data_IF_471243886312
#
_entry.id   IF_471243886312
#
_cell.length_a   1.000
_cell.length_b   1.000
_cell.length_c   1.000
_cell.angle_alpha   90.00
_cell.angle_beta   90.00
_cell.angle_gamma   90.00
#
_symmetry.space_group_name_H-M   'P 1'
#
loop_
_entity.id
_entity.type
_entity.pdbx_description
1 polymer ?
#
# COMPACT_ATOMS: atom_id res chain seq x y z
N UNK A 1 12.24 -6.92 -23.71
CA UNK A 1 13.64 -6.04 -23.46
C UNK A 1 13.90 -6.75 -22.51
N UNK A 2 13.68 -6.38 -21.32
CA UNK A 2 14.20 -6.84 -20.26
C UNK A 2 14.46 -7.64 -20.01
N UNK A 3 13.27 -8.83 -20.41
CA UNK A 3 13.86 -10.69 -20.78
C UNK A 3 15.04 -10.61 -21.17
N UNK A 4 14.86 -9.92 -22.31
CA UNK A 4 16.48 -10.45 -23.37
C UNK A 4 17.72 -9.76 -22.42
N UNK A 5 17.71 -8.99 -21.74
CA UNK A 5 19.38 -8.65 -20.90
C UNK A 5 18.89 -8.93 -19.49
N UNK A 6 18.06 -10.38 -19.14
CA UNK A 6 18.69 -11.06 -18.15
C UNK A 6 17.45 -10.47 -16.79
N UNK A 7 16.74 -9.75 -16.86
CA UNK A 7 15.91 -10.04 -16.00
C UNK A 7 14.95 -10.60 -15.98
N UNK A 8 14.60 -11.52 -14.61
CA UNK A 8 13.47 -12.34 -14.24
C UNK A 8 11.92 -11.51 -13.82
N UNK A 9 11.42 -10.29 -14.15
CA UNK A 9 10.44 -9.85 -13.16
C UNK A 9 10.34 -8.13 -13.78
N UNK A 10 9.32 -7.77 -12.60
CA UNK A 10 9.39 -6.24 -12.78
C UNK A 10 9.17 -6.02 -10.89
N UNK A 11 8.83 -4.79 -10.93
CA UNK A 11 8.08 -4.02 -10.00
C UNK A 11 7.04 -3.12 -9.95
N UNK A 12 6.02 -3.77 -8.87
CA UNK A 12 4.52 -2.67 -8.81
C UNK A 12 5.02 -1.54 -7.98
N UNK A 13 4.66 -0.48 -8.18
CA UNK A 13 4.48 0.35 -7.74
C UNK A 13 3.43 1.30 -8.11
N UNK A 14 2.17 1.96 -7.22
CA UNK A 14 0.99 2.65 -7.22
C UNK A 14 1.39 3.74 -8.02
N UNK A 15 2.30 4.64 -7.84
CA UNK A 15 2.45 6.04 -8.94
C UNK A 15 3.20 5.72 -9.98
N UNK A 16 3.48 4.70 -10.18
CA UNK A 16 3.63 4.39 -11.29
C UNK A 16 2.74 3.49 -12.14
N UNK A 17 1.61 3.51 -11.94
CA UNK A 17 0.34 3.58 -12.55
C UNK A 17 -0.16 2.26 -12.38
N UNK A 18 -1.39 2.15 -11.58
CA UNK A 18 -2.00 0.91 -11.25
C UNK A 18 -2.29 -0.07 -12.84
N UNK A 19 -2.85 0.57 -13.64
CA UNK A 19 -3.07 -0.51 -15.07
C UNK A 19 -1.57 -0.90 -15.56
N UNK A 20 -0.62 -0.17 -15.34
CA UNK A 20 0.49 -0.99 -16.11
C UNK A 20 0.94 -1.78 -14.73
N UNK A 21 0.41 -1.83 -13.31
CA UNK A 21 0.95 -3.13 -12.57
C UNK A 21 0.26 -4.48 -13.08
N UNK A 22 -1.55 -3.90 -13.55
CA UNK A 22 -2.63 -4.91 -13.94
C UNK A 22 -1.77 -5.48 -15.35
N UNK A 23 -1.49 -4.91 -15.84
CA UNK A 23 -0.62 -5.42 -17.84
C UNK A 23 0.71 -6.53 -17.04
N UNK A 24 1.49 -5.68 -16.81
CA UNK A 24 2.36 -6.43 -16.03
C UNK A 24 2.37 -7.79 -15.28
N UNK A 25 1.29 -7.68 -14.40
CA UNK A 25 0.89 -9.03 -13.64
C UNK A 25 0.26 -10.31 -14.67
N UNK A 26 -0.76 -9.57 -15.54
CA UNK A 26 -0.44 -10.53 -16.29
C UNK A 26 0.07 -11.25 -17.49
N UNK A 27 0.90 -10.11 -17.50
CA UNK A 27 2.05 -10.49 -18.69
C UNK A 27 2.97 -11.63 -18.03
N UNK A 28 3.32 -11.51 -16.59
CA UNK A 28 3.98 -12.33 -15.67
C UNK A 28 3.09 -13.99 -16.09
N UNK A 29 1.96 -13.59 -15.32
CA UNK A 29 1.53 -14.91 -15.42
C UNK A 29 1.07 -15.54 -16.58
N UNK A 30 0.79 -14.57 -17.86
CA UNK A 30 1.07 -15.56 -18.96
C UNK A 30 2.56 -16.08 -19.31
N UNK A 31 3.38 -15.53 -19.13
CA UNK A 31 5.14 -16.32 -19.68
C UNK A 31 4.99 -17.46 -18.29
N UNK A 32 4.76 -16.99 -17.21
CA UNK A 32 4.68 -18.61 -16.35
C UNK A 32 4.05 -19.66 -16.98
N UNK A 33 2.87 -19.55 -17.90
CA UNK A 33 1.97 -20.38 -17.89
C UNK A 33 3.10 -21.19 -19.58
N UNK A 34 3.97 -20.68 -20.32
CA UNK A 34 4.51 -21.11 -21.13
C UNK A 34 5.63 -22.53 -20.97
N UNK A 35 5.38 -23.02 -21.83
CA UNK A 35 6.61 -24.37 -21.74
C UNK A 35 7.97 -23.63 -21.74
N UNK A 36 8.75 -24.52 -20.34
CA UNK A 36 9.76 -23.41 -19.65
C UNK A 36 10.54 -24.95 -19.82
N UNK A 37 12.07 -23.93 -20.03
CA UNK A 37 12.70 -25.35 -20.26
C UNK A 37 12.84 -25.73 -18.83
N UNK A 38 13.66 -26.36 -18.43
CA UNK A 38 14.10 -27.39 -16.90
C UNK A 38 15.01 -26.51 -16.69
N UNK A 39 14.67 -25.79 -15.30
CA UNK A 39 15.56 -25.05 -14.59
C UNK A 39 15.57 -23.65 -14.90
N UNK A 40 14.75 -23.11 -15.68
CA UNK A 40 14.33 -21.59 -15.91
C UNK A 40 13.37 -21.13 -14.09
N UNK A 41 13.88 -19.59 -13.85
CA UNK A 41 13.35 -19.61 -12.85
C UNK A 41 11.89 -18.82 -13.30
N UNK A 42 10.79 -18.94 -12.27
CA UNK A 42 9.89 -18.46 -12.83
C UNK A 42 9.67 -16.82 -12.90
N UNK A 43 9.14 -16.49 -13.48
CA UNK A 43 8.94 -14.59 -13.84
C UNK A 43 8.26 -14.44 -11.86
N UNK A 44 8.93 -12.74 -11.74
CA UNK A 44 8.09 -12.33 -10.49
C UNK A 44 7.54 -11.10 -10.37
N UNK A 45 6.53 -10.98 -9.39
CA UNK A 45 6.51 -9.22 -9.54
C UNK A 45 6.93 -8.84 -8.21
N UNK A 46 7.36 -8.02 -7.96
CA UNK A 46 7.87 -7.31 -6.89
C UNK A 46 7.14 -6.39 -6.35
N UNK A 47 7.05 -5.64 -5.03
CA UNK A 47 6.16 -4.59 -4.85
C UNK A 47 7.16 -3.82 -3.94
N UNK A 48 6.68 -2.49 -4.14
CA UNK A 48 7.55 -1.10 -3.05
C UNK A 48 6.11 -0.30 -2.93
N UNK A 49 6.19 -0.01 -1.57
CA UNK A 49 5.34 0.95 -0.79
C UNK A 49 5.47 2.52 -0.94
N UNK A 50 6.63 2.71 -1.41
CA UNK A 50 7.30 4.57 -1.62
C UNK A 50 7.05 4.93 0.09
N UNK A 51 7.00 5.04 0.76
CA UNK A 51 7.14 5.37 2.25
C UNK A 51 5.70 5.55 2.26
N UNK A 52 4.92 5.53 1.88
CA UNK A 52 3.36 5.76 1.56
C UNK A 52 2.84 6.03 3.16
N UNK A 53 2.10 6.75 3.55
CA UNK A 53 1.32 6.76 5.59
C UNK A 53 -0.55 7.03 4.62
N UNK A 54 -1.07 6.45 5.53
CA UNK A 54 -2.58 6.46 5.41
C UNK A 54 -2.67 8.06 5.85
N UNK A 55 -4.56 8.55 5.80
CA UNK A 55 -5.70 7.09 5.76
C UNK A 55 -5.81 6.82 4.21
N UNK A 56 -5.26 7.04 2.89
CA UNK A 56 -5.50 6.94 2.18
C UNK A 56 -4.51 5.82 1.25
N UNK A 57 -3.54 6.95 0.89
CA UNK A 57 -2.57 6.26 0.06
C UNK A 57 -1.84 5.14 0.31
N UNK A 58 -1.43 4.77 1.79
CA UNK A 58 -0.85 3.30 1.97
C UNK A 58 -2.04 2.25 2.26
N UNK A 59 -3.23 2.27 1.77
CA UNK A 59 -4.27 1.33 2.17
C UNK A 59 -5.03 1.15 0.90
N UNK A 60 -4.60 1.88 0.11
CA UNK A 60 -4.99 1.71 -1.61
C UNK A 60 -3.85 1.38 -1.67
N UNK A 61 -2.71 1.47 -1.64
CA UNK A 61 -1.36 0.48 -1.93
C UNK A 61 -1.63 -0.96 -1.91
N UNK A 62 -1.72 -1.22 -0.32
CA UNK A 62 -1.87 -1.98 -0.09
C UNK A 62 -2.90 -3.35 -0.55
N UNK A 63 -3.46 -2.66 -0.68
CA UNK A 63 -5.18 -3.35 -2.09
C UNK A 63 -4.63 -3.62 -3.00
N UNK A 64 -4.52 -2.95 -3.66
CA UNK A 64 -3.75 -2.92 -5.15
C UNK A 64 -2.55 -4.26 -5.00
N UNK A 65 -1.64 -3.43 -4.35
CA UNK A 65 -0.19 -5.14 -4.76
C UNK A 65 -0.89 -6.12 -4.42
N UNK A 66 -1.83 -6.14 -2.96
CA UNK A 66 -2.32 -7.61 -2.66
C UNK A 66 -3.24 -8.20 -3.87
N UNK A 67 -4.41 -7.63 -4.61
CA UNK A 67 -5.04 -7.73 -5.12
C UNK A 67 -3.91 -8.24 -7.16
N UNK A 68 -3.13 -7.47 -7.01
CA UNK A 68 -2.11 -7.94 -8.42
C UNK A 68 -1.12 -9.46 -8.08
N UNK A 69 -1.21 -10.07 -6.61
CA UNK A 69 -0.98 -11.16 -5.99
C UNK A 69 0.74 -11.12 -5.46
N UNK A 70 1.03 -9.47 -5.54
CA UNK A 70 2.10 -9.22 -4.32
C UNK A 70 2.21 -9.63 -3.30
N UNK A 71 2.47 -10.59 -2.35
CA UNK A 71 2.22 -10.99 -1.37
C UNK A 71 3.70 -10.33 0.05
N UNK A 72 4.42 -9.74 -0.87
CA UNK A 72 5.49 -9.15 -0.26
C UNK A 72 6.07 -7.84 -1.39
N UNK A 73 6.21 -6.26 0.34
CA UNK A 73 6.68 -5.30 -0.29
C UNK A 73 7.63 -4.72 0.21
N UNK A 74 8.52 -4.36 -0.13
CA UNK A 74 9.62 -3.60 0.39
C UNK A 74 8.80 -2.04 0.88
N UNK A 75 9.27 -1.98 2.38
CA UNK A 75 8.28 -1.10 3.29
C UNK A 75 9.38 -0.51 4.04
N UNK A 76 9.46 0.78 4.14
CA UNK A 76 10.55 1.78 4.92
C UNK A 76 10.10 2.47 5.17
N UNK A 77 8.38 3.23 5.41
CA UNK A 77 7.89 4.59 5.54
C UNK A 77 7.26 4.52 7.25
N UNK A 78 7.01 3.09 7.07
CA UNK A 78 6.47 3.05 9.08
C UNK A 78 7.91 3.09 10.13
N UNK A 79 8.80 3.23 9.85
CA UNK A 79 9.98 3.47 10.53
C UNK A 79 10.20 4.91 10.82
N UNK A 80 10.02 5.96 9.72
CA UNK A 80 10.36 7.22 9.51
C UNK A 80 9.17 8.16 9.66
N UNK A 81 8.02 7.36 9.96
CA UNK A 81 6.65 8.47 10.16
C UNK A 81 6.02 7.79 11.44
N UNK A 82 5.72 9.27 12.49
CA UNK A 82 4.75 9.00 13.62
C UNK A 82 3.61 8.58 13.37
N UNK A 83 3.34 7.04 12.83
CA UNK A 83 1.78 6.78 12.35
C UNK A 83 0.98 7.53 11.15
N UNK A 84 -0.14 8.02 12.05
CA UNK A 84 -0.96 9.14 11.38
C UNK A 84 -0.87 10.85 12.36
N UNK A 85 0.38 10.61 12.84
CA UNK A 85 0.59 11.84 14.03
C UNK A 85 0.22 13.64 13.27
N UNK A 86 0.49 13.65 12.03
CA UNK A 86 -0.04 14.54 11.05
C UNK A 86 -1.48 14.92 10.65
N UNK A 87 -2.44 14.07 11.19
CA UNK A 87 -3.77 14.31 10.76
C UNK A 87 -4.64 14.51 12.09
N UNK A 88 -5.50 15.12 12.28
CA UNK A 88 -6.55 15.57 13.04
C UNK A 88 -6.96 14.10 13.81
N UNK A 89 -7.02 13.69 15.20
CA UNK A 89 -7.60 13.12 16.23
C UNK A 89 -8.72 12.37 15.50
N UNK A 90 -9.78 13.00 15.00
CA UNK A 90 -10.91 12.29 14.70
C UNK A 90 -10.82 11.43 13.43
N UNK A 91 -9.84 11.67 12.17
CA UNK A 91 -9.61 10.85 11.17
C UNK A 91 -8.67 10.12 11.37
N UNK A 92 -7.99 9.95 12.99
CA UNK A 92 -7.33 8.64 13.37
C UNK A 92 -8.16 7.69 14.06
N UNK A 93 -9.04 8.28 14.61
CA UNK A 93 -10.33 7.28 14.95
C UNK A 93 -11.24 6.80 14.02
N UNK A 94 -11.52 7.43 12.77
CA UNK A 94 -11.74 6.78 12.25
C UNK A 94 -11.35 5.38 10.97
N UNK A 95 -9.67 5.58 11.32
CA UNK A 95 -9.03 4.84 10.76
C UNK A 95 -8.89 3.76 11.82
N UNK A 96 -9.06 3.67 12.85
CA UNK A 96 -9.06 2.73 13.75
C UNK A 96 -10.28 2.07 13.86
N UNK A 97 -11.29 2.64 14.09
CA UNK A 97 -12.69 1.89 13.83
C UNK A 97 -12.67 0.96 12.63
N UNK A 98 -12.70 1.33 11.73
CA UNK A 98 -13.16 0.60 10.38
C UNK A 98 -11.73 -0.10 9.85
N UNK A 99 -10.43 -0.44 10.38
CA UNK A 99 -9.29 -0.92 10.16
C UNK A 99 -8.05 -0.77 11.42
N UNK A 100 -9.19 -1.71 12.38
CA UNK A 100 -8.37 -1.82 13.62
C UNK A 100 -7.37 -3.34 13.35
N UNK A 101 -7.43 -4.02 12.45
CA UNK A 101 -6.53 -5.11 11.70
C UNK A 101 -5.05 -4.98 11.44
N UNK A 102 -5.66 -3.11 10.77
CA UNK A 102 -4.18 -2.97 9.84
C UNK A 102 -3.10 -1.73 11.00
N UNK A 103 -4.59 -1.11 11.83
CA UNK A 103 -4.27 -0.08 12.84
C UNK A 103 -3.97 -0.43 14.25
N UNK A 104 -2.83 0.67 15.15
CA UNK A 104 -3.60 0.26 16.50
C UNK A 104 -2.56 1.47 17.10
N UNK A 105 -3.46 2.12 18.32
CA UNK A 105 -3.04 3.03 18.97
C UNK A 105 -1.73 2.80 19.50
N UNK A 106 -0.76 3.94 19.14
CA UNK A 106 0.84 3.75 19.30
C UNK A 106 0.92 4.16 21.03
N UNK A 107 1.88 3.91 21.31
CA UNK A 107 2.69 4.42 22.77
C UNK A 107 2.15 5.99 22.86
N UNK A 108 2.16 6.85 22.41
CA UNK A 108 1.87 8.35 22.21
C UNK A 108 1.03 8.74 21.76
N UNK A 109 -0.17 7.79 21.35
CA UNK A 109 -1.32 8.10 21.41
C UNK A 109 -2.10 8.65 19.72
N UNK A 110 -1.07 8.18 19.18
CA UNK A 110 -1.66 8.06 17.04
C UNK A 110 -1.92 6.96 17.12
N UNK A 111 -2.78 6.28 15.87
CA UNK A 111 -2.85 5.36 15.50
C UNK A 111 -1.45 5.33 14.35
N UNK A 112 -1.08 3.68 14.52
CA UNK A 112 0.51 3.54 13.40
C UNK A 112 0.10 2.00 13.08
N UNK A 113 0.76 0.99 12.21
CA UNK A 113 0.89 0.09 11.70
C UNK A 113 0.70 -1.23 12.61
N UNK A 114 0.00 -2.35 13.01
CA UNK A 114 0.22 -3.27 13.19
C UNK A 114 1.04 -4.37 12.36
N UNK A 115 2.20 -4.33 12.37
CA UNK A 115 3.23 -5.60 11.90
C UNK A 115 3.66 -6.78 13.02
N UNK A 116 3.32 -7.46 12.86
CA UNK A 116 3.45 -8.46 13.56
C UNK A 116 4.43 -9.67 12.94
N UNK A 117 5.63 -9.76 12.99
CA UNK A 117 6.56 -10.67 12.34
C UNK A 117 6.55 -10.81 10.72
N UNK A 118 6.70 -9.24 10.67
CA UNK A 118 6.81 -8.61 9.08
C UNK A 118 5.67 -8.74 8.55
N UNK A 119 4.44 -9.15 8.96
CA UNK A 119 3.14 -9.11 8.34
C UNK A 119 2.33 -8.05 8.92
N UNK A 120 1.34 -7.28 7.62
CA UNK A 120 0.00 -6.75 8.20
C UNK A 120 -0.98 -7.85 8.01
N UNK A 121 -1.88 -7.41 8.78
CA UNK A 121 -3.66 -7.55 8.51
C UNK A 121 -4.38 -6.77 6.91
N UNK A 122 -4.66 -7.54 5.93
CA UNK A 122 -5.53 -6.90 5.49
C UNK A 122 -7.32 -7.11 5.25
N UNK A 123 -7.34 -7.53 6.50
CA UNK A 123 -8.88 -8.19 6.30
C UNK A 123 -9.72 -7.35 5.93
N UNK A 124 -10.05 -6.16 7.08
CA UNK A 124 -10.72 -5.04 6.66
C UNK A 124 -10.46 -4.34 5.34
N UNK A 125 -9.59 -3.74 4.73
CA UNK A 125 -9.06 -3.89 3.63
C UNK A 125 -9.94 -4.24 2.43
N UNK A 126 -9.68 -5.26 2.37
CA UNK A 126 -10.29 -5.98 1.46
C UNK A 126 -11.91 -6.26 1.15
N UNK A 127 -12.51 -5.54 2.20
CA UNK A 127 -14.17 -5.76 2.26
C UNK A 127 -14.34 -4.44 1.95
N UNK A 128 -13.30 -3.74 2.02
CA UNK A 128 -13.83 -2.14 1.87
C UNK A 128 -13.52 -1.24 0.36
N UNK A 129 -14.09 -0.48 -0.19
CA UNK A 129 -14.07 -0.13 -1.35
C UNK A 129 -12.94 0.55 -1.99
N UNK A 130 -11.52 0.39 -2.36
CA UNK A 130 -10.59 0.33 -2.52
C UNK A 130 -9.37 0.58 -1.35
N UNK A 131 -9.77 0.04 0.02
CA UNK A 131 -9.42 -0.07 0.93
C UNK A 131 -9.66 0.75 2.33
N UNK A 132 -10.34 1.97 1.57
CA UNK A 132 -10.95 2.79 2.76
C UNK A 132 -12.32 2.47 3.47
N UNK A 133 -13.48 3.11 2.47
CA UNK A 133 -14.57 2.08 2.70
C UNK A 133 -15.63 3.21 3.67
N UNK A 134 -14.62 4.60 4.07
CA UNK A 134 -15.82 5.33 4.65
C UNK A 134 -15.16 6.85 4.01
N UNK A 135 -15.98 7.13 4.60
CA UNK A 135 -16.14 9.08 4.45
C UNK A 135 -15.02 9.70 5.17
N UNK A 136 -14.21 10.70 5.10
CA UNK A 136 -12.93 11.16 5.56
C UNK A 136 -13.67 12.35 6.10
N UNK A 137 -13.33 12.87 7.55
CA UNK A 137 -13.93 13.65 8.15
C UNK A 137 -13.08 15.28 7.82
N UNK A 138 -13.48 15.31 6.47
CA UNK A 138 -12.50 16.04 5.76
C UNK A 138 -12.74 17.72 6.47
N UNK A 139 -13.67 18.05 7.34
CA UNK A 139 -13.96 19.67 8.16
C UNK A 139 -12.91 19.41 8.72
N UNK A 140 -12.60 19.03 9.76
CA UNK A 140 -11.27 18.76 10.73
C UNK A 140 -10.04 19.27 9.81
N UNK A 141 -9.70 19.37 8.76
CA UNK A 141 -8.84 19.85 8.21
C UNK A 141 -8.85 21.53 7.71
N UNK A 142 -7.99 22.21 7.66
CA UNK A 142 -7.49 23.91 7.50
C UNK A 142 -7.93 23.60 6.09
N UNK A 143 -8.73 24.44 5.80
CA UNK A 143 -9.28 24.80 4.36
C UNK A 143 -8.23 25.22 3.58
N UNK A 144 -8.49 25.03 2.51
CA UNK A 144 -7.08 25.22 1.38
C UNK A 144 -7.11 26.60 1.16
N UNK A 145 -8.30 27.33 0.77
CA UNK A 145 -8.30 29.13 0.90
C UNK A 145 -7.86 29.91 2.19
N UNK A 146 -7.64 29.21 3.12
CA UNK A 146 -6.68 29.36 4.66
C UNK A 146 -6.02 29.13 5.16
N UNK A 147 -5.21 27.83 4.33
CA UNK A 147 -3.95 27.42 4.49
C UNK A 147 -3.35 28.68 3.97
N UNK A 148 -2.85 29.09 4.96
CA UNK A 148 -1.51 30.08 4.99
C UNK A 148 0.12 29.62 5.30
N UNK A 149 0.67 29.70 4.43
CA UNK A 149 2.30 29.40 4.56
C UNK A 149 2.82 30.53 5.45
N UNK A 150 2.75 30.84 6.92
CA UNK A 150 3.50 31.56 7.42
C UNK A 150 4.79 31.07 7.53
N UNK A 151 5.33 30.95 6.39
CA UNK A 151 6.80 30.84 6.34
C UNK A 151 7.56 32.34 6.92
#
# INVERSE_FOLDING_TARGET
RALALGYHGTSHKNCKGVFRGVINACLVAWLNRQPATAGSPEHIMSGEDLANIGPVALMQDLVVASSLGVSSIERNGHHYFAGLSAFPDRVGEQVLESHGDLYHRSHNGWPTLSVRGGRVSLASLQQAPLGVGFELDVEQFVRSTEWRSDN
#
